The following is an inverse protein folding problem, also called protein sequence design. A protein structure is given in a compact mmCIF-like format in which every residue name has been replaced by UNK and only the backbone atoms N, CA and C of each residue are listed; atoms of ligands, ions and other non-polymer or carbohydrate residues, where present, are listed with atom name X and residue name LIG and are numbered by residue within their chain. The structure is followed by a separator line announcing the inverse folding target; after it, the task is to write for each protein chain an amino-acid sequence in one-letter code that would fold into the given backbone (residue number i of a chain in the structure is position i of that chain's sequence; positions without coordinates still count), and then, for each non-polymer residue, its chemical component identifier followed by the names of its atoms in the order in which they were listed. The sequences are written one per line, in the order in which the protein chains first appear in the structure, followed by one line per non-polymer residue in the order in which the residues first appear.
data_IF_992540094158
#
_entry.id   IF_992540094158
#
_cell.length_a   1.000
_cell.length_b   1.000
_cell.length_c   1.000
_cell.angle_alpha   90.00
_cell.angle_beta   90.00
_cell.angle_gamma   90.00
#
_symmetry.space_group_name_H-M   'P 1'
#
loop_
_entity.id
_entity.type
_entity.pdbx_description
1 polymer ?
#
# COMPACT_ATOMS: atom_id res chain seq x y z
N UNK A 1 -19.10 -20.54 -7.60
CA UNK A 1 -19.45 -19.46 -8.04
C UNK A 1 -18.66 -17.96 -7.18
N UNK A 2 -17.73 -17.92 -7.43
CA UNK A 2 -16.57 -16.83 -6.59
C UNK A 2 -15.54 -16.21 -7.32
N UNK A 3 -15.45 -15.82 -8.91
CA UNK A 3 -14.71 -15.53 -9.39
C UNK A 3 -15.31 -14.16 -10.53
N UNK A 4 -16.09 -13.87 -10.14
CA UNK A 4 -16.61 -13.08 -10.40
C UNK A 4 -16.65 -11.57 -9.64
N UNK A 5 -16.69 -12.06 -8.04
CA UNK A 5 -16.42 -10.86 -7.14
C UNK A 5 -14.84 -10.69 -7.01
N UNK A 6 -13.74 -11.18 -7.44
CA UNK A 6 -12.53 -11.03 -7.61
C UNK A 6 -11.80 -10.39 -8.76
N UNK A 7 -11.49 -8.61 -7.42
CA UNK A 7 -10.91 -7.51 -7.91
C UNK A 7 -9.19 -8.43 -8.86
N UNK A 8 -9.25 -7.71 -10.29
CA UNK A 8 -8.49 -7.93 -11.41
C UNK A 8 -7.31 -7.01 -11.50
N UNK A 9 -6.14 -7.26 -11.26
CA UNK A 9 -5.25 -6.61 -10.87
C UNK A 9 -4.64 -6.38 -12.38
N UNK A 10 -4.68 -5.04 -12.84
CA UNK A 10 -3.52 -5.03 -14.28
C UNK A 10 -1.87 -5.07 -13.94
N UNK A 11 -1.41 -4.28 -13.36
CA UNK A 11 0.00 -3.48 -12.47
C UNK A 11 0.25 -3.03 -10.89
N UNK A 12 1.13 -4.21 -10.89
CA UNK A 12 1.48 -3.72 -9.46
C UNK A 12 3.29 -2.85 -9.52
N UNK A 13 2.86 -1.70 -8.70
CA UNK A 13 4.79 -0.84 -8.33
C UNK A 13 5.04 -0.81 -7.10
N UNK A 14 5.95 -1.25 -6.50
CA UNK A 14 6.09 -1.06 -5.29
C UNK A 14 7.45 -0.53 -4.80
N UNK A 15 7.22 0.34 -3.99
CA UNK A 15 8.52 1.21 -3.28
C UNK A 15 8.31 0.90 -1.65
N UNK A 16 9.98 0.97 -1.53
CA UNK A 16 11.09 0.58 0.08
C UNK A 16 10.37 2.20 0.33
N UNK A 17 9.68 2.73 1.70
CA UNK A 17 9.86 3.90 2.29
C UNK A 17 10.44 3.26 3.76
N UNK A 18 11.50 4.34 3.41
CA UNK A 18 12.41 4.15 4.61
C UNK A 18 12.30 4.83 6.20
N UNK A 19 12.05 4.18 7.20
CA UNK A 19 11.52 4.85 8.48
C UNK A 19 12.31 5.97 8.82
N UNK A 20 11.56 7.09 9.50
CA UNK A 20 12.58 8.57 9.24
C UNK A 20 12.94 8.66 11.24
N UNK A 21 14.10 9.13 11.12
CA UNK A 21 14.94 8.81 12.26
C UNK A 21 14.16 9.86 13.30
N UNK A 22 13.72 9.40 14.88
CA UNK A 22 12.80 9.87 15.48
C UNK A 22 13.83 9.94 17.34
N UNK A 23 13.34 10.65 17.67
CA UNK A 23 13.74 11.39 19.02
C UNK A 23 12.75 10.24 19.81
N UNK A 24 13.19 9.63 20.62
CA UNK A 24 11.69 9.20 22.04
C UNK A 24 12.30 9.45 23.18
N UNK A 25 11.96 10.28 23.77
CA UNK A 25 12.77 11.35 25.04
C UNK A 25 14.08 11.27 25.10
N UNK A 26 14.85 10.42 25.36
CA UNK A 26 16.04 10.94 25.72
C UNK A 26 17.15 9.86 24.96
N UNK A 27 16.55 8.64 23.73
CA UNK A 27 17.35 8.03 23.05
C UNK A 27 16.48 8.73 21.93
N UNK A 28 17.21 8.34 20.84
CA UNK A 28 17.16 8.17 19.16
C UNK A 28 17.04 7.08 18.66
N UNK A 29 16.10 6.37 17.82
CA UNK A 29 15.81 5.20 16.83
C UNK A 29 15.19 6.16 15.18
N UNK A 30 15.26 4.62 14.72
CA UNK A 30 14.57 4.91 13.62
C UNK A 30 12.84 4.48 13.64
N UNK A 31 11.72 5.03 12.56
CA UNK A 31 10.77 4.08 12.66
C UNK A 31 10.79 2.94 11.77
N UNK A 32 9.51 2.31 11.73
CA UNK A 32 10.23 0.69 11.11
C UNK A 32 9.86 1.18 9.64
N UNK A 33 10.47 0.51 8.31
CA UNK A 33 10.48 0.51 7.21
C UNK A 33 9.11 0.19 6.49
N UNK A 34 8.24 0.89 5.83
CA UNK A 34 7.19 0.35 5.17
C UNK A 34 7.85 -0.21 3.75
N UNK A 35 6.92 -1.39 3.34
CA UNK A 35 6.54 -1.30 1.75
C UNK A 35 5.41 -0.72 1.15
N UNK A 36 5.47 0.05 -0.09
CA UNK A 36 4.35 0.58 -0.44
C UNK A 36 3.69 0.39 -1.52
N UNK A 37 2.56 -0.01 -1.79
CA UNK A 37 2.50 -1.11 -3.22
C UNK A 37 2.02 0.45 -4.00
N UNK A 38 1.74 0.85 -5.03
CA UNK A 38 0.97 0.94 -5.97
C UNK A 38 0.55 0.22 -7.18
N UNK A 39 -0.71 0.05 -6.98
CA UNK A 39 -1.98 -0.92 -7.79
C UNK A 39 -2.61 -0.06 -8.66
N UNK A 40 -2.54 -1.27 -10.01
CA UNK A 40 -3.45 -0.62 -10.75
C UNK A 40 -4.37 -1.70 -11.36
N UNK A 41 -6.23 -1.10 -11.22
CA UNK A 41 -7.00 -2.42 -11.00
C UNK A 41 -6.94 -2.05 -12.53
N UNK A 42 -7.93 -3.64 -13.17
CA UNK A 42 -8.26 -3.69 -14.92
C UNK A 42 -9.66 -2.39 -14.84
N UNK A 43 -9.75 -2.00 -15.81
CA UNK A 43 -10.64 -0.96 -16.80
C UNK A 43 -11.99 -1.29 -16.17
N UNK A 44 -12.70 -0.41 -15.53
CA UNK A 44 -14.14 -0.46 -15.03
C UNK A 44 -13.71 -1.10 -13.57
N UNK A 45 -13.23 -1.34 -12.91
CA UNK A 45 -13.23 -1.95 -11.71
C UNK A 45 -12.77 -0.59 -10.39
N UNK A 46 -13.96 -0.66 -9.42
CA UNK A 46 -13.73 0.37 -8.31
C UNK A 46 -13.90 -0.37 -7.09
N UNK A 47 -12.60 -0.34 -6.20
CA UNK A 47 -12.73 -0.68 -4.68
C UNK A 47 -14.15 0.80 -4.03
N UNK A 48 -14.97 -0.27 -3.19
CA UNK A 48 -16.27 0.07 -2.28
C UNK A 48 -15.37 1.61 -0.86
N UNK A 49 -14.68 0.57 -1.01
CA UNK A 49 -14.04 1.11 0.66
C UNK A 49 -13.13 1.99 0.77
N UNK A 50 -12.57 2.60 -0.46
CA UNK A 50 -11.90 3.21 -0.88
C UNK A 50 -11.71 4.60 -2.04
N UNK A 51 -13.14 4.58 -2.09
CA UNK A 51 -13.69 5.74 -2.98
C UNK A 51 -13.12 6.52 -3.53
N UNK A 52 -12.59 5.43 -5.02
CA UNK A 52 -12.31 5.78 -6.40
C UNK A 52 -12.91 5.33 -7.82
#
# INVERSE_FOLDING_TARGET
RKDADKIKISDVRTIKVLGKKRRRGKSTGYEPDRKKAIVTLAKGQRLEDYGV
#
